data_IF_762289604166
#
_entry.id   IF_762289604166
#
_cell.length_a   1.000
_cell.length_b   1.000
_cell.length_c   1.000
_cell.angle_alpha   90.00
_cell.angle_beta   90.00
_cell.angle_gamma   90.00
#
_symmetry.space_group_name_H-M   'P 1'
#
loop_
_entity.id
_entity.type
_entity.pdbx_description
1 polymer ?
#
# COMPACT_ATOMS: atom_id res chain seq x y z
N UNK A 1 9.47 -57.61 -39.27
CA UNK A 1 8.47 -56.48 -39.74
C UNK A 1 8.73 -55.36 -38.65
N UNK A 2 9.23 -54.49 -39.38
CA UNK A 2 9.82 -53.12 -39.24
C UNK A 2 8.64 -52.02 -39.56
N UNK A 3 8.18 -51.22 -38.36
CA UNK A 3 7.08 -50.38 -38.59
C UNK A 3 7.79 -49.01 -38.75
N UNK A 4 7.79 -48.39 -39.68
CA UNK A 4 8.22 -47.06 -40.11
C UNK A 4 7.21 -45.75 -39.23
N UNK A 5 8.28 -45.07 -38.28
CA UNK A 5 7.49 -44.29 -37.84
C UNK A 5 7.15 -43.16 -38.64
N UNK A 6 6.44 -42.47 -38.95
CA UNK A 6 5.82 -41.42 -39.74
C UNK A 6 5.78 -40.08 -39.11
N UNK A 7 6.82 -39.82 -39.25
CA UNK A 7 7.44 -38.12 -38.61
C UNK A 7 6.44 -36.98 -39.04
N UNK A 8 5.43 -36.52 -38.21
CA UNK A 8 4.87 -34.96 -38.35
C UNK A 8 5.75 -33.98 -38.09
N UNK A 9 5.57 -33.13 -39.54
CA UNK A 9 6.49 -32.13 -39.51
C UNK A 9 5.17 -31.20 -39.47
N UNK A 10 5.13 -30.33 -38.43
CA UNK A 10 4.75 -29.39 -37.80
C UNK A 10 4.87 -27.94 -38.47
N UNK A 11 3.85 -27.89 -39.17
CA UNK A 11 3.73 -26.63 -40.45
C UNK A 11 3.54 -25.50 -39.59
N UNK A 12 4.75 -24.80 -39.09
CA UNK A 12 5.19 -23.28 -38.87
C UNK A 12 3.53 -22.55 -38.96
N UNK A 13 2.90 -21.77 -38.31
CA UNK A 13 2.46 -20.83 -38.92
C UNK A 13 2.54 -19.52 -39.24
N UNK A 14 2.59 -18.99 -40.40
CA UNK A 14 3.14 -18.16 -41.16
C UNK A 14 2.78 -16.83 -39.93
N UNK A 15 3.96 -15.64 -40.27
CA UNK A 15 3.82 -14.60 -39.48
C UNK A 15 2.59 -13.48 -40.02
N UNK A 16 2.47 -13.60 -41.70
CA UNK A 16 1.61 -13.01 -42.11
C UNK A 16 -0.37 -14.10 -41.61
N UNK A 17 -0.26 -14.98 -41.07
CA UNK A 17 -1.48 -15.65 -40.36
C UNK A 17 -1.85 -14.69 -38.90
N UNK A 18 -0.29 -14.64 -38.02
CA UNK A 18 -0.61 -13.76 -36.94
C UNK A 18 -1.09 -12.71 -37.35
N UNK A 19 -0.51 -11.70 -38.33
CA UNK A 19 -1.21 -10.41 -37.72
C UNK A 19 -2.49 -10.18 -38.27
N UNK A 20 -2.81 -11.42 -39.40
CA UNK A 20 -4.68 -10.78 -39.74
C UNK A 20 -5.31 -11.29 -38.62
N UNK A 21 -5.24 -12.72 -37.85
CA UNK A 21 -5.77 -12.85 -36.61
C UNK A 21 -5.86 -11.61 -35.21
N UNK A 22 -4.34 -10.87 -35.47
CA UNK A 22 -4.24 -9.73 -34.30
C UNK A 22 -5.29 -8.59 -35.03
N UNK A 23 -5.56 -8.38 -36.18
CA UNK A 23 -6.07 -7.45 -36.39
C UNK A 23 -8.03 -7.72 -36.07
N UNK A 24 -8.03 -8.75 -36.86
CA UNK A 24 -9.37 -8.99 -36.60
C UNK A 24 -9.87 -9.45 -34.87
N UNK A 25 -8.70 -9.64 -34.21
CA UNK A 25 -9.10 -8.87 -32.75
C UNK A 25 -9.22 -7.65 -32.31
N UNK A 26 -9.25 -6.70 -33.26
CA UNK A 26 -8.76 -5.35 -32.66
C UNK A 26 -10.20 -4.67 -32.15
N UNK A 27 -10.42 -4.90 -31.27
CA UNK A 27 -11.30 -4.49 -29.76
C UNK A 27 -11.20 -4.99 -28.46
N UNK A 28 -10.06 -5.81 -28.30
CA UNK A 28 -9.68 -6.03 -27.04
C UNK A 28 -9.80 -4.76 -26.23
N UNK A 29 -10.28 -4.14 -25.84
CA UNK A 29 -10.47 -2.89 -24.73
C UNK A 29 -8.82 -3.57 -24.27
N UNK A 30 -8.74 -2.51 -24.21
CA UNK A 30 -6.87 -2.80 -23.24
C UNK A 30 -7.72 -2.66 -21.70
N UNK A 31 -7.84 -3.72 -21.80
CA UNK A 31 -8.63 -3.99 -20.25
C UNK A 31 -7.28 -3.18 -19.25
N UNK A 32 -7.61 -1.33 -19.28
CA UNK A 32 -6.58 -1.06 -18.08
C UNK A 32 -7.11 -1.79 -16.56
N UNK A 33 -6.03 -2.11 -16.29
CA UNK A 33 -6.44 -2.85 -15.16
C UNK A 33 -7.45 -1.84 -14.38
N UNK A 34 -8.62 -2.01 -14.46
CA UNK A 34 -9.69 -1.28 -13.13
C UNK A 34 -8.40 -1.67 -12.12
N UNK A 35 -8.46 -0.23 -11.71
CA UNK A 35 -7.70 -0.37 -10.23
C UNK A 35 -8.92 -0.08 -9.79
N UNK A 36 -9.29 -1.27 -9.51
CA UNK A 36 -10.42 -1.62 -7.98
C UNK A 36 -10.07 -0.14 -6.83
N UNK A 37 -10.94 0.46 -7.26
CA UNK A 37 -10.57 1.43 -6.20
C UNK A 37 -11.64 0.81 -4.81
N UNK A 38 -11.08 0.06 -4.77
CA UNK A 38 -11.93 -1.16 -3.60
C UNK A 38 -12.31 0.11 -2.51
N UNK A 39 -13.42 -0.42 -1.67
CA UNK A 39 -14.24 0.28 -0.48
C UNK A 39 -13.24 1.23 -0.07
N UNK A 40 -13.12 2.45 0.15
CA UNK A 40 -12.54 3.37 1.52
C UNK A 40 -11.59 2.37 2.11
N UNK A 41 -10.28 3.05 2.03
CA UNK A 41 -9.40 2.29 3.21
C UNK A 41 -9.00 3.01 4.49
N UNK A 42 -9.92 2.91 5.70
CA UNK A 42 -9.35 3.50 7.25
C UNK A 42 -7.99 2.91 7.63
N UNK A 43 -7.10 3.57 7.97
CA UNK A 43 -6.24 3.50 8.33
C UNK A 43 -5.93 3.79 9.65
N UNK A 44 -5.53 3.06 10.93
CA UNK A 44 -5.52 3.81 12.27
C UNK A 44 -4.44 4.40 12.45
N UNK A 45 -3.83 5.71 12.78
CA UNK A 45 -2.81 6.34 13.53
C UNK A 45 -2.69 6.97 14.56
N UNK A 46 -1.98 6.32 15.49
CA UNK A 46 -1.95 6.74 16.81
C UNK A 46 -0.87 7.97 17.16
N UNK A 47 -0.88 9.33 17.43
CA UNK A 47 -0.18 10.19 17.44
C UNK A 47 0.51 10.04 19.17
N UNK A 48 1.56 10.53 19.23
CA UNK A 48 2.33 10.71 20.85
C UNK A 48 1.61 11.89 21.73
N UNK A 49 0.73 12.69 20.62
CA UNK A 49 0.49 14.24 20.80
C UNK A 49 -0.84 14.21 21.63
N UNK A 50 -1.53 15.27 22.60
CA UNK A 50 -2.53 15.08 22.70
C UNK A 50 -3.49 15.89 21.67
N UNK A 51 -5.01 15.58 21.86
CA UNK A 51 -5.84 16.49 20.95
C UNK A 51 -6.52 17.50 21.33
N UNK A 52 -5.92 19.08 20.32
CA UNK A 52 -6.20 20.45 21.05
C UNK A 52 -5.64 21.21 20.64
N UNK A 53 -4.90 22.28 20.77
CA UNK A 53 -4.01 23.11 20.61
C UNK A 53 -2.56 22.52 20.47
N UNK A 54 -2.11 21.65 19.90
CA UNK A 54 -0.43 20.90 19.88
C UNK A 54 -0.40 20.84 18.43
N UNK A 55 0.73 22.12 18.15
CA UNK A 55 1.20 21.61 16.35
C UNK A 55 1.68 20.47 16.14
N UNK A 56 2.16 19.59 16.90
CA UNK A 56 2.73 18.25 16.29
C UNK A 56 1.35 17.38 16.00
N UNK A 57 0.15 17.62 16.91
CA UNK A 57 -1.34 16.88 16.61
C UNK A 57 -2.05 17.68 14.96
N UNK A 58 -1.93 18.61 15.33
CA UNK A 58 -2.43 19.49 13.97
C UNK A 58 -2.13 18.86 12.85
N UNK A 59 -0.09 18.85 12.88
CA UNK A 59 0.54 18.79 11.50
C UNK A 59 -0.09 17.40 10.72
N UNK A 60 0.04 16.09 12.25
CA UNK A 60 -0.24 15.05 11.54
C UNK A 60 -1.84 15.00 10.83
N UNK A 61 -2.39 15.94 11.56
CA UNK A 61 -4.57 16.25 10.72
C UNK A 61 -4.49 16.60 9.41
N UNK A 62 -2.93 17.58 9.10
CA UNK A 62 -2.88 17.96 7.74
C UNK A 62 -2.50 17.15 6.93
N UNK A 63 -1.66 16.43 7.34
CA UNK A 63 -0.91 14.98 6.80
C UNK A 63 -2.52 14.20 6.31
N UNK A 64 -3.35 13.78 7.25
CA UNK A 64 -4.09 13.16 7.10
C UNK A 64 -5.00 13.20 5.78
N UNK A 65 -5.44 14.73 6.14
CA UNK A 65 -6.07 15.52 4.95
C UNK A 65 -5.98 15.73 3.61
N UNK A 66 -4.48 15.35 3.18
CA UNK A 66 -3.40 15.68 2.49
C UNK A 66 -3.43 14.25 1.59
N UNK A 67 -3.63 13.42 2.13
CA UNK A 67 -3.57 11.64 2.36
C UNK A 67 -4.75 11.38 1.59
N UNK A 68 -6.27 11.97 2.18
CA UNK A 68 -7.52 11.75 1.88
C UNK A 68 -7.39 12.47 0.24
N UNK A 69 -7.23 13.81 0.12
CA UNK A 69 -7.28 14.30 -0.78
C UNK A 69 -6.89 14.16 -1.94
N UNK A 70 -5.27 13.47 -1.71
CA UNK A 70 -4.65 13.27 -3.33
C UNK A 70 -5.04 11.72 -3.27
N UNK A 71 -5.51 11.06 -2.46
CA UNK A 71 -6.38 9.44 -2.97
C UNK A 71 -7.82 10.05 -3.51
N UNK A 72 -8.69 10.90 -3.74
CA UNK A 72 -9.53 11.04 -3.86
C UNK A 72 -10.57 10.29 -3.07
N UNK A 73 -10.48 10.35 -1.58
CA UNK A 73 -10.86 9.50 -0.40
C UNK A 73 -11.35 8.40 -0.69
N UNK A 74 -10.53 7.77 -1.46
CA UNK A 74 -9.79 5.83 -1.03
C UNK A 74 -9.27 5.63 -0.49
N UNK A 75 -8.68 6.42 0.61
CA UNK A 75 -7.33 6.15 1.61
C UNK A 75 -7.50 7.16 2.65
N UNK A 76 -8.29 6.80 3.81
CA UNK A 76 -8.13 7.57 4.77
C UNK A 76 -7.62 7.10 6.31
N UNK A 77 -7.30 8.05 6.85
CA UNK A 77 -6.80 7.69 8.28
C UNK A 77 -6.88 8.46 9.39
N UNK A 78 -7.35 7.42 10.43
CA UNK A 78 -8.49 7.63 11.22
C UNK A 78 -7.05 8.32 12.77
N UNK A 79 -6.86 9.21 12.91
CA UNK A 79 -5.93 9.83 13.68
C UNK A 79 -6.37 9.90 15.02
N UNK A 80 -6.09 8.94 16.22
CA UNK A 80 -6.04 8.77 17.24
C UNK A 80 -4.85 9.64 18.47
N UNK A 81 -5.52 10.22 19.07
CA UNK A 81 -4.94 10.78 20.30
C UNK A 81 -3.60 10.22 21.23
N UNK A 82 -2.76 10.94 21.99
CA UNK A 82 -2.31 10.12 23.26
C UNK A 82 -2.43 9.43 23.97
N UNK A 83 -2.62 7.98 24.13
CA UNK A 83 -3.41 6.94 25.26
C UNK A 83 -4.23 6.72 24.91
N UNK A 84 -4.87 6.67 23.45
CA UNK A 84 -6.47 6.28 22.82
C UNK A 84 -6.53 4.83 22.64
N UNK A 85 -5.10 4.10 22.36
CA UNK A 85 -5.26 2.59 22.17
C UNK A 85 -3.92 2.40 22.92
N UNK A 86 -2.67 2.74 22.84
CA UNK A 86 -1.79 2.30 23.95
C UNK A 86 -0.65 3.48 24.33
N UNK A 87 -0.07 3.45 25.80
CA UNK A 87 1.06 4.53 26.32
C UNK A 87 1.84 4.91 24.93
N UNK A 88 2.35 6.44 24.57
CA UNK A 88 3.63 7.14 24.00
C UNK A 88 5.00 6.20 23.37
N UNK A 89 5.23 5.39 24.70
CA UNK A 89 6.43 4.52 24.73
C UNK A 89 6.03 3.01 24.10
N UNK A 90 4.68 2.68 23.66
CA UNK A 90 4.16 1.61 23.07
C UNK A 90 3.95 1.59 21.76
N UNK A 91 3.86 2.81 21.25
CA UNK A 91 3.08 3.22 19.86
C UNK A 91 4.18 2.39 19.06
N UNK A 92 5.29 2.56 19.05
CA UNK A 92 5.83 1.41 18.10
C UNK A 92 5.96 -0.08 17.84
N UNK A 93 5.90 -0.66 19.00
CA UNK A 93 5.35 -1.80 19.53
C UNK A 93 4.10 -2.37 19.20
N UNK A 94 3.03 -1.20 19.28
CA UNK A 94 1.68 -1.21 18.57
C UNK A 94 1.61 -1.53 17.01
N UNK A 95 2.39 -0.66 16.61
CA UNK A 95 2.68 -0.86 15.14
C UNK A 95 3.27 -2.19 14.36
N UNK A 96 4.52 -2.66 15.29
CA UNK A 96 4.75 -3.98 14.46
C UNK A 96 4.01 -4.65 14.96
N UNK A 97 3.18 -4.67 15.85
CA UNK A 97 2.02 -6.41 16.40
C UNK A 97 0.55 -5.55 15.29
N UNK A 98 0.93 -4.64 14.92
CA UNK A 98 -0.76 -4.52 13.97
C UNK A 98 -1.97 -3.81 14.92
N UNK A 99 -1.74 -3.60 16.06
CA UNK A 99 -2.84 -3.38 16.94
C UNK A 99 -3.10 -1.44 16.34
N UNK A 100 -2.17 -0.75 15.85
CA UNK A 100 -2.28 0.62 14.89
C UNK A 100 -1.80 -0.24 13.76
N UNK A 101 -1.95 0.97 12.41
CA UNK A 101 -1.86 0.57 11.74
C UNK A 101 -0.05 1.54 10.98
N UNK A 102 -0.65 2.63 11.62
CA UNK A 102 0.50 3.69 11.85
C UNK A 102 0.47 4.87 13.34
N UNK A 103 1.93 4.79 13.49
CA UNK A 103 2.27 5.93 14.62
C UNK A 103 2.85 7.42 14.15
N UNK A 104 2.79 8.52 14.94
CA UNK A 104 3.28 9.46 14.82
C UNK A 104 3.89 10.12 16.01
N UNK A 105 5.26 9.53 16.33
CA UNK A 105 5.96 10.03 17.45
C UNK A 105 7.48 10.13 17.06
N UNK A 106 8.22 10.28 18.27
CA UNK A 106 9.29 10.57 18.47
C UNK A 106 10.21 9.28 18.58
N UNK A 107 10.95 9.06 17.50
CA UNK A 107 11.70 7.78 17.55
C UNK A 107 12.46 7.81 19.29
N UNK A 108 13.30 8.80 19.83
CA UNK A 108 14.24 9.08 20.81
C UNK A 108 13.19 8.66 21.89
N UNK A 109 11.98 8.32 21.84
CA UNK A 109 11.26 7.29 23.16
C UNK A 109 11.74 6.01 23.07
N UNK A 110 12.42 5.43 21.92
CA UNK A 110 12.77 4.05 22.12
C UNK A 110 13.94 4.10 22.08
N UNK A 111 15.28 5.34 22.46
CA UNK A 111 16.51 5.16 23.36
C UNK A 111 16.72 3.89 24.13
N UNK A 112 15.93 3.42 25.05
CA UNK A 112 15.92 2.43 26.14
C UNK A 112 15.54 0.98 25.78
N UNK A 113 15.51 1.16 24.30
CA UNK A 113 15.52 -0.26 23.29
C UNK A 113 16.68 -0.06 22.28
N UNK A 114 16.75 0.81 21.55
CA UNK A 114 18.03 0.99 20.61
C UNK A 114 18.35 2.61 20.80
N UNK A 115 19.72 2.47 21.26
CA UNK A 115 20.19 3.88 21.52
C UNK A 115 20.58 4.77 20.17
N UNK A 116 20.31 3.97 19.04
CA UNK A 116 20.44 4.16 17.71
C UNK A 116 19.28 5.44 17.44
N UNK A 117 18.15 5.27 18.02
CA UNK A 117 17.22 5.79 17.53
C UNK A 117 17.15 6.79 18.19
N UNK A 118 17.79 7.41 18.99
CA UNK A 118 18.01 9.27 19.53
C UNK A 118 18.68 9.70 18.65
N UNK A 119 19.28 9.63 17.14
CA UNK A 119 20.12 9.97 16.12
C UNK A 119 19.10 10.32 15.35
N UNK A 120 18.15 10.20 15.37
CA UNK A 120 16.80 9.97 14.17
C UNK A 120 15.58 11.08 14.43
N UNK A 121 15.61 11.04 15.87
CA UNK A 121 14.47 12.28 16.66
C UNK A 121 15.12 13.17 17.63
#
# INVERSE_FOLDING_TARGET
>A
MIKTNKSMKGKSPSRRKFFKTAAAAGVAAVAMPYVNLGAAQTLKMQAAWPSGANIFFEMAGDYCKMVSDMSGGSLKIDLQPVGAVVKTSEIGQAVSSGAVDMGHWVTAYWYGKNPAASLFG
#
